data_IF_582527514990
#
_entry.id   IF_582527514990
#
_cell.length_a   1.000
_cell.length_b   1.000
_cell.length_c   1.000
_cell.angle_alpha   90.00
_cell.angle_beta   90.00
_cell.angle_gamma   90.00
#
_symmetry.space_group_name_H-M   'P 1'
#
loop_
_entity.id
_entity.type
_entity.pdbx_description
1 polymer ?
#
# COMPACT_ATOMS: atom_id res chain seq x y z
N UNK A 1 -58.13 -11.67 27.65
CA UNK A 1 -57.76 -12.58 28.04
C UNK A 1 -56.29 -12.43 28.20
N UNK A 2 -55.63 -12.88 29.76
CA UNK A 2 -54.67 -12.44 30.03
C UNK A 2 -53.19 -13.25 29.93
N UNK A 3 -52.33 -12.76 29.07
CA UNK A 3 -51.07 -13.63 27.96
C UNK A 3 -50.06 -14.11 29.48
N UNK A 4 -49.89 -15.27 29.91
CA UNK A 4 -48.87 -15.44 30.55
C UNK A 4 -47.89 -15.08 29.59
N UNK A 5 -46.93 -15.00 30.56
CA UNK A 5 -45.52 -14.57 29.90
C UNK A 5 -44.84 -15.99 30.73
N UNK A 6 -43.79 -16.71 29.94
CA UNK A 6 -43.08 -17.89 30.92
C UNK A 6 -41.55 -17.11 30.49
N UNK A 7 -41.29 -17.86 31.95
CA UNK A 7 -39.60 -17.09 32.48
C UNK A 7 -38.91 -18.02 32.08
N UNK A 8 -38.18 -18.35 30.60
CA UNK A 8 -37.38 -18.79 30.98
C UNK A 8 -35.69 -18.68 31.46
N UNK A 9 -35.20 -19.90 32.17
CA UNK A 9 -34.64 -20.11 33.01
C UNK A 9 -33.00 -20.16 32.36
N UNK A 10 -31.98 -18.70 32.71
CA UNK A 10 -30.39 -18.73 31.68
C UNK A 10 -30.13 -19.87 32.77
N UNK A 11 -29.54 -21.29 32.01
CA UNK A 11 -28.72 -22.06 32.33
C UNK A 11 -27.22 -21.87 32.73
N UNK A 12 -26.83 -21.59 33.52
CA UNK A 12 -25.31 -21.27 33.89
C UNK A 12 -24.12 -22.43 33.51
N UNK A 13 -23.66 -22.23 32.04
CA UNK A 13 -22.54 -23.12 31.79
C UNK A 13 -21.74 -23.37 32.74
N UNK A 14 -21.56 -25.09 33.40
CA UNK A 14 -19.99 -25.14 33.57
C UNK A 14 -18.28 -24.99 32.78
N UNK A 15 -17.93 -23.60 33.28
CA UNK A 15 -16.79 -23.65 32.86
C UNK A 15 -15.61 -24.37 34.01
N UNK A 16 -15.33 -25.51 32.98
CA UNK A 16 -14.38 -26.53 33.52
C UNK A 16 -12.76 -25.39 33.03
N UNK A 17 -12.53 -24.35 33.97
CA UNK A 17 -11.59 -24.28 33.71
C UNK A 17 -10.92 -24.89 34.99
N UNK A 18 -9.35 -25.32 34.33
CA UNK A 18 -8.80 -25.67 35.84
C UNK A 18 -7.49 -24.50 36.10
N UNK A 19 -7.54 -23.88 36.90
CA UNK A 19 -6.87 -23.60 38.10
C UNK A 19 -6.00 -24.08 38.33
N UNK A 20 -4.68 -23.97 37.95
CA UNK A 20 -3.29 -24.25 38.28
C UNK A 20 -3.38 -24.25 40.28
N UNK A 21 -2.65 -25.38 40.78
CA UNK A 21 -2.47 -25.10 42.12
C UNK A 21 -0.80 -24.14 41.91
N UNK A 22 -1.33 -22.87 43.14
CA UNK A 22 -0.12 -22.33 43.42
C UNK A 22 0.83 -22.90 43.49
N UNK A 23 2.10 -22.57 43.13
CA UNK A 23 3.74 -23.36 43.30
C UNK A 23 3.86 -22.43 44.80
N UNK A 24 4.30 -23.41 45.55
CA UNK A 24 4.44 -23.85 47.15
C UNK A 24 6.44 -22.82 46.33
N UNK A 25 6.84 -21.70 46.67
CA UNK A 25 7.69 -21.17 46.97
C UNK A 25 8.55 -21.72 48.33
N UNK A 26 9.91 -21.98 48.50
CA UNK A 26 10.21 -21.72 49.52
C UNK A 26 10.90 -20.53 50.21
N UNK A 27 11.05 -20.29 51.55
CA UNK A 27 10.08 -19.12 52.45
C UNK A 27 11.37 -17.92 51.87
N UNK A 28 12.81 -18.61 51.84
CA UNK A 28 14.16 -17.59 51.27
C UNK A 28 13.66 -16.66 49.68
N UNK A 29 12.86 -17.44 49.24
CA UNK A 29 12.79 -17.25 47.79
C UNK A 29 11.58 -15.80 47.80
N UNK A 30 10.49 -16.13 48.73
CA UNK A 30 9.43 -15.30 48.89
C UNK A 30 9.94 -13.66 49.83
N UNK A 31 10.93 -13.98 50.28
CA UNK A 31 11.77 -12.62 50.76
C UNK A 31 12.33 -12.13 49.88
N UNK A 32 13.33 -12.79 48.74
CA UNK A 32 13.97 -12.14 47.64
C UNK A 32 12.73 -11.37 46.36
N UNK A 33 11.69 -12.18 46.16
CA UNK A 33 10.82 -11.30 45.69
C UNK A 33 9.95 -10.26 46.33
N UNK A 34 9.77 -10.06 47.70
CA UNK A 34 9.55 -8.74 48.77
C UNK A 34 10.45 -7.99 48.13
N UNK A 35 11.54 -8.16 48.73
CA UNK A 35 12.79 -7.10 48.58
C UNK A 35 13.27 -6.44 46.90
N UNK A 36 12.53 -6.95 45.88
CA UNK A 36 12.57 -6.33 44.78
C UNK A 36 14.11 -6.67 43.89
N UNK A 37 15.12 -8.11 44.74
CA UNK A 37 16.05 -8.00 43.97
C UNK A 37 16.05 -8.93 42.60
N UNK A 38 16.90 -9.16 42.57
CA UNK A 38 16.83 -10.03 40.56
C UNK A 38 16.52 -11.64 41.46
N UNK A 39 15.80 -12.16 40.52
CA UNK A 39 15.55 -13.19 40.53
C UNK A 39 17.08 -14.61 40.36
N UNK A 40 16.89 -15.84 41.34
CA UNK A 40 18.21 -16.44 41.19
C UNK A 40 18.40 -16.96 39.56
N UNK A 41 19.64 -16.73 39.19
CA UNK A 41 20.22 -17.27 37.74
C UNK A 41 19.84 -18.74 37.54
N UNK A 42 19.65 -19.43 38.70
CA UNK A 42 20.16 -20.70 38.92
C UNK A 42 18.54 -21.06 39.55
N UNK A 43 17.67 -21.66 38.85
CA UNK A 43 15.95 -21.73 40.03
C UNK A 43 16.44 -23.55 39.66
N UNK A 44 16.00 -24.63 40.77
CA UNK A 44 16.08 -26.28 40.75
C UNK A 44 14.90 -26.61 39.17
N UNK A 45 15.81 -27.49 38.91
CA UNK A 45 15.08 -28.12 37.49
C UNK A 45 13.98 -28.23 38.11
N UNK A 46 12.68 -27.77 37.49
CA UNK A 46 11.12 -28.19 37.44
C UNK A 46 11.21 -29.63 37.32
N UNK A 47 10.77 -30.82 38.10
CA UNK A 47 10.32 -32.08 37.89
C UNK A 47 10.14 -32.49 36.60
N UNK A 48 9.92 -31.69 35.94
CA UNK A 48 9.68 -31.87 34.41
C UNK A 48 11.35 -32.04 32.90
N UNK A 49 12.13 -31.67 34.04
CA UNK A 49 13.55 -31.92 33.06
C UNK A 49 13.91 -32.94 33.42
N UNK A 50 13.95 -33.78 32.46
CA UNK A 50 14.86 -34.85 32.15
C UNK A 50 16.29 -34.53 31.10
N UNK A 51 16.98 -34.74 32.30
CA UNK A 51 18.75 -34.79 32.24
C UNK A 51 18.27 -35.98 31.01
N UNK A 52 18.23 -35.30 29.43
CA UNK A 52 18.60 -36.80 28.51
C UNK A 52 20.04 -37.27 28.57
N UNK A 53 20.53 -38.27 28.71
CA UNK A 53 22.19 -38.95 28.73
C UNK A 53 22.63 -38.12 27.40
N UNK A 54 23.85 -38.02 27.48
CA UNK A 54 24.58 -37.94 26.31
C UNK A 54 24.34 -39.02 25.50
N UNK A 55 23.69 -38.72 24.28
CA UNK A 55 23.09 -39.42 23.23
C UNK A 55 24.70 -40.33 22.31
N UNK A 56 25.36 -41.54 23.20
CA UNK A 56 26.03 -42.53 22.46
C UNK A 56 25.53 -43.12 20.81
N UNK A 57 25.71 -42.92 19.58
CA UNK A 57 25.55 -43.32 18.49
C UNK A 57 24.77 -44.60 18.91
N UNK A 58 23.78 -44.96 18.94
CA UNK A 58 23.55 -46.49 18.70
C UNK A 58 24.05 -46.78 17.23
N UNK A 59 23.87 -48.19 17.58
CA UNK A 59 24.67 -48.99 16.11
C UNK A 59 23.28 -49.14 15.42
N UNK A 60 23.99 -48.84 13.87
CA UNK A 60 22.53 -48.87 13.38
C UNK A 60 21.82 -50.52 12.95
N UNK A 61 20.85 -50.06 13.39
CA UNK A 61 20.42 -51.36 13.29
C UNK A 61 19.64 -51.27 11.98
N UNK A 62 19.74 -52.13 11.11
CA UNK A 62 19.44 -52.20 9.32
C UNK A 62 18.23 -52.95 9.58
N UNK A 63 17.08 -52.37 9.98
CA UNK A 63 15.44 -52.91 9.87
C UNK A 63 15.25 -52.13 8.03
N UNK A 64 14.63 -53.64 7.50
CA UNK A 64 13.89 -53.32 5.63
C UNK A 64 13.68 -52.20 5.90
N UNK A 65 13.65 -52.06 4.75
CA UNK A 65 12.77 -50.33 4.49
C UNK A 65 11.29 -50.98 4.34
N UNK A 66 10.30 -51.85 4.28
CA UNK A 66 9.34 -52.00 4.62
C UNK A 66 8.19 -51.48 6.11
N UNK A 67 9.49 -52.16 7.07
CA UNK A 67 9.54 -51.31 8.62
C UNK A 67 9.68 -50.39 9.11
N UNK A 68 10.35 -49.58 8.25
CA UNK A 68 10.69 -48.25 8.31
C UNK A 68 9.18 -47.20 8.41
N UNK A 69 8.94 -46.95 9.70
CA UNK A 69 7.83 -45.95 9.91
C UNK A 69 8.41 -44.93 9.24
N UNK A 70 8.03 -44.63 7.87
CA UNK A 70 7.86 -42.99 7.45
C UNK A 70 7.22 -41.99 8.39
N UNK A 71 8.30 -41.45 8.98
CA UNK A 71 8.20 -39.71 9.00
C UNK A 71 7.03 -39.29 8.56
N UNK A 72 5.88 -38.74 9.21
CA UNK A 72 5.35 -37.91 8.31
C UNK A 72 5.43 -36.32 8.55
N UNK A 73 7.34 -36.18 9.07
CA UNK A 73 7.39 -34.92 9.18
C UNK A 73 7.98 -34.42 8.06
N UNK A 74 8.12 -33.16 7.24
CA UNK A 74 8.38 -32.86 6.76
C UNK A 74 10.00 -32.55 6.53
N UNK A 75 11.10 -32.66 6.07
CA UNK A 75 12.35 -32.71 5.83
C UNK A 75 12.45 -31.32 5.94
N UNK A 76 13.95 -31.08 6.57
CA UNK A 76 14.55 -29.77 7.05
C UNK A 76 14.43 -28.69 5.93
N UNK A 77 14.93 -29.13 4.71
CA UNK A 77 15.11 -28.36 3.39
C UNK A 77 13.95 -27.78 3.16
N UNK A 78 12.39 -28.77 3.30
CA UNK A 78 11.06 -28.20 2.59
C UNK A 78 10.47 -26.93 3.95
N UNK A 79 11.45 -26.99 5.15
CA UNK A 79 10.65 -25.79 6.23
C UNK A 79 11.90 -24.79 6.09
N UNK A 80 12.91 -24.88 5.19
CA UNK A 80 13.79 -23.65 5.17
C UNK A 80 13.14 -22.92 4.20
N UNK A 81 12.80 -23.79 2.91
CA UNK A 81 12.52 -23.46 1.28
C UNK A 81 11.70 -22.23 1.19
N UNK A 82 10.94 -21.99 2.55
CA UNK A 82 9.71 -20.75 2.72
C UNK A 82 10.54 -19.27 3.44
N UNK A 83 11.80 -19.50 3.44
CA UNK A 83 12.16 -18.25 4.11
C UNK A 83 11.84 -18.05 5.45
N UNK A 84 11.34 -19.06 5.73
CA UNK A 84 10.76 -18.43 7.42
C UNK A 84 11.15 -18.22 8.61
N UNK A 85 12.67 -19.02 8.07
CA UNK A 85 13.76 -18.77 9.34
C UNK A 85 14.99 -17.39 9.21
N UNK A 86 14.34 -16.87 7.95
CA UNK A 86 15.34 -15.54 7.45
C UNK A 86 14.92 -14.40 8.16
N UNK A 87 15.22 -13.64 9.00
CA UNK A 87 14.80 -12.45 9.56
C UNK A 87 14.43 -11.22 8.69
N UNK A 88 13.60 -10.65 9.04
CA UNK A 88 12.81 -9.68 8.24
C UNK A 88 14.63 -8.71 8.54
N UNK A 89 14.49 -7.94 7.29
CA UNK A 89 15.60 -7.01 6.99
C UNK A 89 14.50 -5.35 7.70
N UNK A 90 14.97 -4.95 8.52
CA UNK A 90 14.62 -3.37 9.42
C UNK A 90 14.17 -2.85 7.36
N UNK A 91 13.26 -2.09 7.48
CA UNK A 91 13.23 -0.51 6.39
C UNK A 91 12.60 0.43 7.42
N UNK A 92 13.53 1.80 7.45
CA UNK A 92 12.97 2.46 7.70
C UNK A 92 12.32 3.22 7.08
N UNK A 93 11.03 3.28 7.78
CA UNK A 93 10.02 4.09 7.13
C UNK A 93 10.19 5.46 7.18
N UNK A 94 9.80 5.97 6.16
CA UNK A 94 9.79 7.66 6.02
C UNK A 94 9.27 8.25 7.38
N UNK A 95 10.31 8.60 7.49
CA UNK A 95 9.78 9.65 9.36
C UNK A 95 9.13 10.53 9.16
N UNK A 96 7.80 10.41 9.98
CA UNK A 96 6.93 11.68 9.85
C UNK A 96 7.58 13.12 10.69
N UNK A 97 7.86 14.14 10.06
CA UNK A 97 8.24 16.02 10.35
C UNK A 97 8.42 15.42 12.54
N UNK A 98 8.81 14.97 12.75
CA UNK A 98 8.71 14.89 14.71
C UNK A 98 8.24 16.56 14.81
N UNK A 99 9.01 17.50 14.64
CA UNK A 99 8.51 19.06 14.96
C UNK A 99 7.10 18.97 14.73
N UNK A 100 6.59 18.75 13.41
CA UNK A 100 5.25 19.37 13.05
C UNK A 100 4.01 18.24 13.92
N UNK A 101 4.36 17.30 13.88
CA UNK A 101 3.52 16.48 15.00
C UNK A 101 3.91 16.91 16.71
N UNK A 102 4.93 17.52 17.01
CA UNK A 102 4.76 17.68 18.32
C UNK A 102 3.82 19.06 18.23
N UNK A 103 3.74 20.05 17.45
CA UNK A 103 3.30 20.96 17.35
C UNK A 103 1.76 20.54 17.07
N UNK A 104 1.73 19.66 16.48
CA UNK A 104 -0.41 18.96 16.28
C UNK A 104 -0.62 18.53 17.53
N UNK A 105 0.02 18.03 18.47
CA UNK A 105 -0.21 17.80 19.73
C UNK A 105 -0.20 18.61 20.65
N UNK A 106 1.02 19.70 20.80
CA UNK A 106 0.25 20.73 21.63
C UNK A 106 -0.67 21.71 21.50
N UNK A 107 -1.14 21.81 20.02
CA UNK A 107 -2.93 22.58 19.39
C UNK A 107 -3.27 21.64 19.89
N UNK A 108 -3.34 20.33 19.78
CA UNK A 108 -4.41 19.55 20.57
C UNK A 108 -4.75 19.23 21.94
N UNK A 109 -3.81 19.34 22.62
CA UNK A 109 -3.55 19.45 24.03
C UNK A 109 -3.57 20.84 24.67
N UNK A 110 -3.58 21.93 23.82
CA UNK A 110 -3.85 23.36 24.43
C UNK A 110 -5.67 23.59 24.30
N UNK A 111 -6.18 23.16 22.84
CA UNK A 111 -7.36 23.63 22.39
C UNK A 111 -8.03 22.33 22.05
N UNK A 112 -7.78 21.81 22.29
CA UNK A 112 -8.74 20.01 22.61
C UNK A 112 -9.27 19.81 20.83
N UNK A 113 -8.42 20.60 19.59
CA UNK A 113 -8.84 20.54 18.12
C UNK A 113 -7.79 20.31 17.43
N UNK A 114 -7.35 19.45 16.82
CA UNK A 114 -6.64 19.38 15.46
C UNK A 114 -6.78 20.60 14.91
N UNK A 115 -5.33 20.63 14.54
CA UNK A 115 -5.26 21.92 13.35
C UNK A 115 -5.08 21.72 12.21
N UNK A 116 -6.74 22.27 11.70
CA UNK A 116 -6.46 22.08 10.27
C UNK A 116 -5.76 22.81 9.70
N UNK A 117 -5.39 21.95 9.18
CA UNK A 117 -3.77 22.08 7.70
C UNK A 117 -4.99 23.71 6.95
N UNK A 118 -4.59 24.63 6.99
CA UNK A 118 -5.44 25.99 6.18
C UNK A 118 -4.78 25.45 4.83
N UNK A 119 -6.17 25.17 4.16
CA UNK A 119 -5.94 25.08 2.66
C UNK A 119 -5.34 26.23 2.35
N UNK A 120 -4.06 26.11 1.73
CA UNK A 120 -3.45 27.58 1.47
C UNK A 120 -4.18 27.86 0.06
N UNK A 121 -4.69 28.83 0.26
CA UNK A 121 -4.82 29.69 -0.73
C UNK A 121 -4.39 29.00 -2.13
N UNK A 122 -4.96 28.81 -3.75
CA UNK A 122 -4.15 28.46 -4.25
C UNK A 122 -2.78 29.47 -4.50
N UNK A 123 -1.79 29.52 -4.65
CA UNK A 123 -0.73 30.50 -4.84
C UNK A 123 -0.93 31.02 -5.99
N UNK A 124 -1.03 32.49 -6.33
CA UNK A 124 -1.58 33.30 -7.31
C UNK A 124 -0.99 33.08 -8.60
N UNK A 125 -1.44 32.72 -9.05
CA UNK A 125 -1.04 31.25 -10.57
C UNK A 125 0.25 32.91 -11.00
N UNK A 126 1.84 31.94 -10.87
CA UNK A 126 2.39 32.69 -11.77
C UNK A 126 1.81 32.69 -13.34
N UNK A 127 1.93 33.87 -13.74
CA UNK A 127 2.07 33.63 -15.45
C UNK A 127 3.45 32.83 -15.40
N UNK A 128 3.49 31.64 -15.83
CA UNK A 128 4.13 30.75 -16.56
C UNK A 128 4.77 31.72 -17.84
N UNK A 129 5.71 32.58 -18.39
CA UNK A 129 5.67 33.00 -19.78
C UNK A 129 4.72 32.20 -20.60
N UNK A 130 3.89 33.10 -21.02
CA UNK A 130 2.86 32.47 -21.96
C UNK A 130 4.03 31.36 -23.02
N UNK A 131 3.29 30.07 -22.94
CA UNK A 131 4.11 29.23 -23.09
C UNK A 131 4.14 29.72 -25.05
N UNK A 132 4.89 29.39 -25.86
CA UNK A 132 5.07 30.13 -26.99
C UNK A 132 3.56 29.83 -27.72
N UNK A 133 3.02 31.12 -27.95
CA UNK A 133 1.49 31.19 -28.56
C UNK A 133 1.93 29.89 -29.63
N UNK A 134 1.38 28.78 -29.52
CA UNK A 134 1.46 27.75 -31.00
C UNK A 134 0.95 28.78 -31.78
N UNK A 135 2.11 28.64 -33.06
CA UNK A 135 1.43 29.71 -34.02
C UNK A 135 0.17 28.88 -34.74
N UNK A 136 -1.05 29.88 -34.91
CA UNK A 136 -2.59 29.15 -35.29
C UNK A 136 -1.99 28.30 -36.04
N UNK A 137 -0.72 28.10 -37.00
CA UNK A 137 -0.91 27.70 -38.06
C UNK A 137 -0.49 26.12 -37.59
N UNK A 138 0.54 25.94 -37.05
CA UNK A 138 0.42 24.67 -35.93
C UNK A 138 -0.55 24.18 -35.26
N UNK A 139 -1.16 25.43 -34.85
CA UNK A 139 -2.47 24.14 -33.96
C UNK A 139 -3.42 24.17 -35.24
N UNK A 140 -3.68 24.24 -36.58
CA UNK A 140 -4.51 24.00 -37.47
C UNK A 140 -4.00 22.74 -38.28
N UNK A 141 -2.17 22.60 -37.96
CA UNK A 141 -1.82 21.27 -38.40
C UNK A 141 -1.91 20.23 -37.98
N UNK A 142 -2.25 20.74 -35.95
CA UNK A 142 -2.27 19.49 -34.87
C UNK A 142 -3.58 18.94 -35.40
N UNK A 143 -4.61 19.76 -35.60
CA UNK A 143 -6.59 19.47 -35.46
C UNK A 143 -6.39 19.11 -36.51
N UNK A 144 -5.95 19.16 -37.41
CA UNK A 144 -6.04 18.20 -38.70
C UNK A 144 -5.36 16.78 -38.59
N UNK A 145 -4.20 16.62 -37.85
CA UNK A 145 -3.85 15.43 -37.78
C UNK A 145 -4.82 14.61 -36.93
N UNK A 146 -4.85 15.44 -35.76
CA UNK A 146 -6.06 14.36 -34.50
C UNK A 146 -7.47 14.17 -35.33
N UNK A 147 -8.05 14.66 -36.45
CA UNK A 147 -9.52 14.44 -36.96
C UNK A 147 -8.91 13.32 -38.35
N UNK A 148 -7.51 13.28 -38.63
CA UNK A 148 -7.52 11.97 -39.72
C UNK A 148 -7.00 10.36 -38.84
N UNK A 149 -6.87 10.56 -37.52
CA UNK A 149 -6.25 9.85 -36.27
C UNK A 149 -6.89 9.21 -35.95
N UNK A 150 -8.57 9.93 -35.67
CA UNK A 150 -9.76 9.69 -35.23
C UNK A 150 -10.58 9.23 -36.72
N UNK A 151 -10.39 9.70 -37.92
CA UNK A 151 -11.49 9.09 -38.65
C UNK A 151 -10.38 7.13 -38.64
N UNK A 152 -9.38 7.39 -38.79
CA UNK A 152 -8.67 5.85 -38.92
C UNK A 152 -8.86 5.06 -37.95
N UNK A 153 -9.30 5.29 -36.21
CA UNK A 153 -9.96 5.10 -35.20
C UNK A 153 -11.10 4.46 -35.88
N UNK A 154 -12.09 4.96 -36.32
CA UNK A 154 -13.34 4.91 -36.41
C UNK A 154 -13.12 3.70 -37.74
N UNK A 155 -12.45 4.42 -39.02
CA UNK A 155 -12.11 3.12 -40.46
C UNK A 155 -11.93 1.52 -39.36
N UNK A 156 -10.81 1.41 -38.39
CA UNK A 156 -10.52 0.22 -38.13
C UNK A 156 -11.35 -0.40 -37.24
N UNK A 157 -12.84 0.29 -36.46
CA UNK A 157 -13.63 -0.20 -35.70
C UNK A 157 -15.18 -0.37 -37.13
N UNK A 158 -14.70 -0.06 -38.09
CA UNK A 158 -15.82 -0.52 -39.16
C UNK A 158 -16.54 1.33 -39.25
N UNK A 159 -17.07 1.87 -38.30
CA UNK A 159 -17.58 2.77 -38.26
C UNK A 159 -17.45 3.97 -39.31
N UNK A 160 -16.17 3.82 -40.17
CA UNK A 160 -16.33 4.99 -40.91
C UNK A 160 -16.99 5.78 -42.01
N UNK A 161 -17.96 5.10 -42.53
CA UNK A 161 -19.04 5.43 -43.23
C UNK A 161 -19.97 6.44 -42.72
N UNK A 162 -19.80 6.58 -41.29
CA UNK A 162 -20.61 7.57 -40.47
C UNK A 162 -20.00 8.69 -40.82
N UNK A 163 -18.41 8.89 -40.29
CA UNK A 163 -17.56 9.69 -40.07
C UNK A 163 -16.95 10.56 -40.98
N UNK A 164 -16.50 9.69 -41.89
CA UNK A 164 -15.68 10.38 -43.78
C UNK A 164 -16.34 11.81 -43.55
N UNK A 165 -17.80 11.69 -44.02
CA UNK A 165 -17.96 12.91 -44.73
C UNK A 165 -17.94 13.90 -43.96
N UNK A 166 -18.00 14.04 -42.40
CA UNK A 166 -17.79 15.41 -41.32
C UNK A 166 -16.41 15.20 -41.32
N UNK A 167 -15.84 14.41 -41.16
CA UNK A 167 -14.30 14.89 -40.83
C UNK A 167 -13.63 15.85 -42.03
N UNK A 168 -13.91 14.79 -43.54
CA UNK A 168 -13.69 15.40 -44.74
C UNK A 168 -13.86 16.98 -44.65
N UNK A 169 -14.93 17.46 -44.70
CA UNK A 169 -15.65 18.99 -44.15
C UNK A 169 -14.76 19.90 -43.04
N UNK A 170 -14.63 18.98 -41.97
CA UNK A 170 -13.63 19.89 -41.21
C UNK A 170 -12.43 19.91 -41.19
N UNK A 171 -11.62 19.00 -41.99
CA UNK A 171 -10.09 19.04 -42.42
C UNK A 171 -10.20 20.21 -43.57
N UNK A 172 -11.21 19.71 -44.31
CA UNK A 172 -10.83 21.18 -45.59
C UNK A 172 -11.26 22.40 -45.09
N UNK A 173 -12.17 22.55 -44.09
CA UNK A 173 -12.60 23.84 -43.25
C UNK A 173 -11.09 24.31 -42.49
N UNK A 174 -10.00 23.62 -42.13
CA UNK A 174 -8.96 23.79 -41.23
C UNK A 174 -7.85 24.25 -42.64
N UNK A 175 -8.12 23.75 -43.54
CA UNK A 175 -7.25 23.65 -44.72
C UNK A 175 -7.62 25.19 -45.41
N UNK A 176 -9.02 25.30 -45.23
CA UNK A 176 -9.18 26.87 -46.02
C UNK A 176 -8.71 28.14 -44.96
N UNK A 177 -8.56 27.84 -43.59
CA UNK A 177 -8.43 28.73 -42.46
C UNK A 177 -7.02 28.75 -42.53
N UNK A 178 -5.95 28.03 -42.66
CA UNK A 178 -4.22 27.80 -43.19
C UNK A 178 -4.26 28.53 -44.27
N UNK A 179 -4.70 28.48 -45.35
CA UNK A 179 -4.51 29.20 -47.00
C UNK A 179 -4.74 30.82 -46.24
N UNK A 180 -5.88 30.96 -45.66
CA UNK A 180 -6.70 32.40 -45.33
C UNK A 180 -5.43 33.48 -44.16
N UNK A 181 -4.18 32.44 -43.22
CA UNK A 181 -3.79 33.40 -42.48
C UNK A 181 -2.24 33.51 -43.77
N UNK A 182 -1.98 32.24 -44.18
CA UNK A 182 -1.02 32.54 -45.06
C UNK A 182 -1.17 33.44 -46.14
N UNK A 183 -2.04 33.71 -46.60
CA UNK A 183 -2.58 34.79 -48.04
C UNK A 183 -2.41 36.19 -47.02
N UNK A 184 -2.81 36.38 -45.74
CA UNK A 184 -2.71 37.74 -44.62
C UNK A 184 -1.04 38.20 -44.53
N UNK A 185 -0.51 37.16 -44.09
CA UNK A 185 0.91 36.66 -43.84
C UNK A 185 2.06 37.35 -45.09
N UNK A 186 1.24 36.68 -46.39
CA UNK A 186 2.43 37.34 -47.57
C UNK A 186 1.37 38.52 -48.32
N UNK A 187 0.44 39.55 -47.85
CA UNK A 187 0.03 40.91 -47.68
C UNK A 187 0.69 41.52 -46.80
N UNK A 188 0.98 41.29 -45.70
CA UNK A 188 1.51 42.28 -44.21
C UNK A 188 3.21 42.24 -45.01
N UNK A 189 3.72 41.03 -45.35
CA UNK A 189 4.93 41.12 -45.98
C UNK A 189 5.01 41.93 -47.04
N UNK A 190 4.14 42.22 -48.05
CA UNK A 190 4.07 43.06 -49.25
C UNK A 190 4.18 44.19 -48.69
N UNK A 191 3.06 44.55 -47.73
CA UNK A 191 3.34 46.09 -47.18
C UNK A 191 4.70 46.17 -46.43
N UNK A 192 4.48 45.86 -45.89
CA UNK A 192 6.40 46.17 -44.98
C UNK A 192 7.35 45.71 -46.08
N UNK A 193 7.38 45.43 -47.10
CA UNK A 193 8.84 45.77 -47.94
C UNK A 193 7.93 46.92 -49.19
N UNK A 194 6.98 47.40 -49.00
CA UNK A 194 7.03 48.40 -49.60
C UNK A 194 6.61 50.11 -49.25
N UNK A 195 7.09 49.96 -48.18
CA UNK A 195 7.27 50.71 -47.24
C UNK A 195 8.21 51.17 -47.07
N UNK A 196 9.41 50.45 -46.95
CA UNK A 196 11.24 50.52 -47.35
C UNK A 196 11.63 51.50 -48.43
#
# INVERSE_FOLDING_TARGET
MASQERVETVTKGTAFWRCPKPATYAPETCELLRGGDTLPLQCSPTSSQRVLPSKQPASAIYLPPILAIRSHLRPASMCQANGAYSREQFKPQATRDLEKEKRRLQNIFATGKEPEERKRKPPPVRQENPAPELDRFEELVKEIQERKEFLADMEALGQGRQYRGIILTEISQKLQEMEDLDHKRSEELRKALATT
#
